data_IF_442768426864
#
_entry.id   IF_442768426864
#
_cell.length_a   1.000
_cell.length_b   1.000
_cell.length_c   1.000
_cell.angle_alpha   90.00
_cell.angle_beta   90.00
_cell.angle_gamma   90.00
#
_symmetry.space_group_name_H-M   'P 1'
#
loop_
_entity.id
_entity.type
_entity.pdbx_description
1 polymer ?
#
# COMPACT_ATOMS: atom_id res chain seq x y z
N UNK A 1 13.87 6.43 -6.19
CA UNK A 1 13.03 5.41 -6.52
C UNK A 1 11.50 6.20 -6.37
N UNK A 2 10.43 6.13 -7.13
CA UNK A 2 9.47 6.41 -7.56
C UNK A 2 8.29 4.86 -7.41
N UNK A 3 7.32 5.70 -6.99
CA UNK A 3 6.30 4.26 -7.01
C UNK A 3 5.03 5.81 -7.29
N UNK A 4 4.51 5.43 -8.47
CA UNK A 4 3.56 6.61 -9.20
C UNK A 4 2.16 5.63 -8.95
N UNK A 5 0.98 6.35 -8.05
CA UNK A 5 0.25 5.59 -8.10
C UNK A 5 -1.35 6.92 -8.02
N UNK A 6 -0.23 7.94 -8.26
CA UNK A 6 -1.65 9.01 -7.76
C UNK A 6 -2.85 9.20 -9.33
N UNK A 7 -2.82 8.30 -10.02
CA UNK A 7 -3.68 8.39 -10.82
C UNK A 7 -4.73 7.55 -10.33
N UNK A 8 -4.58 6.59 -9.63
CA UNK A 8 -5.25 5.44 -9.43
C UNK A 8 -6.71 5.82 -8.30
N UNK A 9 -7.79 5.50 -8.05
CA UNK A 9 -8.28 5.75 -7.31
C UNK A 9 -8.38 4.53 -5.89
N UNK A 10 -8.54 5.04 -5.06
CA UNK A 10 -7.86 3.73 -3.79
C UNK A 10 -9.35 3.24 -3.51
N UNK A 11 -9.69 2.43 -3.26
CA UNK A 11 -10.99 2.10 -2.58
C UNK A 11 -11.37 0.62 -2.03
N UNK A 12 -11.47 0.26 -1.28
CA UNK A 12 -11.80 -0.65 -0.39
C UNK A 12 -13.00 -0.81 -0.11
N UNK A 13 -13.41 -1.94 -0.26
CA UNK A 13 -14.85 -2.65 0.37
C UNK A 13 -15.04 -3.68 1.68
N UNK A 14 -15.81 -3.00 2.46
CA UNK A 14 -15.41 -3.76 3.79
C UNK A 14 -15.92 -5.47 3.74
N UNK A 15 -15.17 -6.46 4.26
CA UNK A 15 -15.10 -7.84 4.03
C UNK A 15 -14.26 -8.42 2.61
N UNK A 16 -13.94 -7.36 1.16
CA UNK A 16 -13.49 -7.66 0.69
C UNK A 16 -12.37 -7.82 0.85
N UNK A 17 -11.71 -9.11 0.08
CA UNK A 17 -10.00 -8.60 -0.41
C UNK A 17 -9.56 -8.13 -0.89
N UNK A 18 -8.27 -7.24 -0.33
CA UNK A 18 -8.20 -6.19 -1.31
C UNK A 18 -6.64 -6.28 -1.74
N UNK A 19 -6.30 -6.43 -3.00
CA UNK A 19 -4.75 -6.42 -3.75
C UNK A 19 -4.87 -5.06 -4.29
N UNK A 20 -3.67 -4.55 -4.41
CA UNK A 20 -2.91 -3.72 -5.02
C UNK A 20 -1.75 -3.80 -5.47
N UNK A 21 -1.03 -3.91 -6.69
CA UNK A 21 0.28 -3.90 -7.34
C UNK A 21 0.37 -2.78 -7.15
N UNK A 22 1.93 -3.10 -6.59
CA UNK A 22 2.79 -1.53 -6.76
C UNK A 22 4.23 -1.30 -7.65
N UNK A 23 3.83 -1.37 -8.67
CA UNK A 23 4.78 -1.22 -9.69
C UNK A 23 6.15 0.00 -8.97
N UNK A 24 7.22 -0.68 -8.25
CA UNK A 24 8.44 0.05 -8.25
C UNK A 24 9.34 0.40 -9.63
N UNK A 25 9.53 2.21 -9.32
CA UNK A 25 10.40 2.85 -10.56
C UNK A 25 11.84 3.17 -9.72
N UNK A 26 13.02 3.21 -10.53
CA UNK A 26 14.26 3.35 -9.82
C UNK A 26 14.70 3.92 -11.06
N UNK A 27 14.01 4.62 -12.29
CA UNK A 27 14.19 5.71 -13.05
C UNK A 27 13.23 7.04 -12.76
N UNK A 28 13.08 7.49 -13.48
CA UNK A 28 12.29 8.81 -13.77
C UNK A 28 10.72 8.91 -14.13
N UNK A 29 9.68 9.89 -13.90
CA UNK A 29 8.28 9.52 -14.49
C UNK A 29 8.59 8.74 -16.05
N UNK A 30 9.83 10.16 -16.45
CA UNK A 30 9.73 9.96 -18.02
C UNK A 30 10.39 8.57 -18.36
N UNK A 31 10.94 8.05 -17.57
CA UNK A 31 11.85 6.55 -18.05
C UNK A 31 11.61 5.74 -16.69
N UNK A 32 10.45 4.75 -17.27
CA UNK A 32 10.49 3.87 -15.89
C UNK A 32 11.34 2.92 -16.37
N UNK A 33 12.17 2.55 -15.21
CA UNK A 33 13.18 1.73 -15.16
C UNK A 33 12.42 0.87 -13.61
N UNK A 34 11.85 -1.10 -14.47
CA UNK A 34 11.49 -1.69 -12.84
C UNK A 34 12.34 -1.96 -12.08
N UNK A 35 12.16 -1.81 -10.42
CA UNK A 35 12.90 -2.04 -9.60
C UNK A 35 12.12 -3.30 -8.58
N UNK A 36 12.87 -4.35 -8.27
CA UNK A 36 12.52 -5.56 -7.74
C UNK A 36 13.19 -5.23 -6.37
N UNK A 37 12.10 -5.90 -5.19
CA UNK A 37 12.75 -5.22 -4.29
C UNK A 37 13.60 -6.40 -3.72
N UNK A 38 14.47 -6.21 -3.66
CA UNK A 38 16.02 -7.25 -3.00
C UNK A 38 16.12 -7.47 -1.47
N UNK A 39 16.85 -8.61 -1.28
CA UNK A 39 16.84 -9.02 0.21
C UNK A 39 16.66 -8.04 1.40
N UNK A 40 17.68 -6.95 1.44
CA UNK A 40 17.61 -6.13 2.39
C UNK A 40 16.21 -4.70 2.21
N UNK A 41 15.37 -5.26 1.17
CA UNK A 41 14.59 -3.83 0.92
C UNK A 41 12.98 -4.13 1.43
N UNK A 42 12.60 -3.34 2.14
CA UNK A 42 11.33 -3.15 2.89
C UNK A 42 10.28 -2.24 2.64
N UNK A 43 9.11 -2.31 2.19
CA UNK A 43 8.15 -1.41 2.15
C UNK A 43 7.32 -1.57 2.99
N UNK A 44 7.18 -0.43 4.41
CA UNK A 44 6.42 -0.04 5.11
C UNK A 44 4.98 0.58 4.80
N UNK A 45 3.99 0.03 4.83
CA UNK A 45 2.26 0.53 4.30
C UNK A 45 1.43 0.96 5.77
N UNK A 46 1.14 1.69 4.96
CA UNK A 46 0.46 2.41 6.80
C UNK A 46 -0.92 3.07 6.05
N UNK A 47 -2.19 2.54 6.46
CA UNK A 47 -2.99 2.93 6.01
C UNK A 47 -3.70 3.65 7.51
N UNK A 48 -4.14 5.44 7.30
CA UNK A 48 -4.30 6.04 8.75
C UNK A 48 -5.50 6.55 8.50
N UNK A 49 -6.54 6.73 9.54
CA UNK A 49 -7.56 7.97 9.89
C UNK A 49 -6.54 9.40 9.53
N UNK A 50 -7.56 10.35 9.00
CA UNK A 50 -7.24 11.54 9.58
C UNK A 50 -6.92 11.85 10.80
N UNK A 51 -5.73 12.75 11.31
CA UNK A 51 -5.06 12.77 12.54
C UNK A 51 -4.26 11.98 13.04
N UNK A 52 -4.70 10.82 12.42
CA UNK A 52 -3.62 9.85 13.03
C UNK A 52 -2.10 9.19 12.89
N UNK A 53 -1.02 9.57 13.29
CA UNK A 53 0.19 9.14 13.00
C UNK A 53 0.29 7.67 12.42
N UNK A 54 1.87 7.79 11.65
CA UNK A 54 1.76 6.29 10.76
C UNK A 54 1.90 5.33 11.89
N UNK A 55 2.47 5.48 12.47
CA UNK A 55 2.93 4.42 13.51
C UNK A 55 1.44 3.72 14.73
N UNK A 56 0.76 4.66 14.49
CA UNK A 56 -0.35 4.34 15.01
C UNK A 56 -2.09 4.32 13.77
N UNK A 57 -1.28 3.40 12.79
CA UNK A 57 -2.18 3.34 11.72
C UNK A 57 -3.13 1.82 11.62
N UNK A 58 -4.37 2.45 11.24
CA UNK A 58 -5.63 1.57 11.43
C UNK A 58 -4.72 0.19 10.78
N UNK A 59 -4.27 0.06 9.36
CA UNK A 59 -3.72 -1.36 9.04
C UNK A 59 -2.20 -1.02 8.45
N UNK A 60 -1.04 -1.95 8.87
CA UNK A 60 0.74 -1.50 8.98
C UNK A 60 0.91 -2.77 8.74
N UNK A 61 1.33 -3.15 7.61
CA UNK A 61 2.27 -4.20 7.17
C UNK A 61 3.37 -3.61 6.45
N UNK A 62 4.29 -4.53 6.40
CA UNK A 62 5.80 -4.31 5.61
C UNK A 62 5.82 -5.58 4.48
N UNK A 63 5.90 -5.56 3.36
CA UNK A 63 6.13 -5.62 2.40
C UNK A 63 7.82 -5.91 2.09
N UNK A 64 8.67 -7.54 1.77
CA UNK A 64 9.68 -7.83 1.51
C UNK A 64 10.25 -8.65 0.71
N UNK A 65 11.25 -8.89 0.12
CA UNK A 65 11.60 -9.53 -1.03
C UNK A 65 10.42 -10.84 -0.92
N UNK A 66 10.33 -11.51 0.00
CA UNK A 66 9.85 -12.89 0.22
C UNK A 66 8.01 -12.67 0.14
N UNK A 67 7.47 -11.60 0.07
CA UNK A 67 6.33 -10.85 0.08
C UNK A 67 5.37 -11.62 -1.30
N UNK A 68 4.26 -11.76 -1.20
CA UNK A 68 3.61 -11.89 -2.93
C UNK A 68 3.98 -10.75 -3.88
N UNK A 69 4.17 -11.01 -5.36
CA UNK A 69 4.52 -10.62 -6.20
C UNK A 69 3.29 -10.82 -7.54
N UNK A 70 2.96 -10.01 -8.19
CA UNK A 70 2.71 -10.35 -9.77
C UNK A 70 3.46 -11.13 -10.65
N UNK A 71 3.30 -11.93 -11.86
CA UNK A 71 3.93 -11.82 -12.95
C UNK A 71 5.17 -10.85 -13.45
N UNK A 72 5.25 -9.65 -13.01
CA UNK A 72 6.24 -8.68 -13.44
C UNK A 72 7.34 -8.46 -12.30
N UNK A 73 7.46 -9.16 -10.90
CA UNK A 73 7.86 -9.01 -9.69
C UNK A 73 7.80 -7.66 -8.86
N UNK A 74 6.34 -7.52 -9.05
CA UNK A 74 6.13 -6.46 -8.55
C UNK A 74 5.30 -6.69 -7.41
N UNK A 75 5.85 -6.27 -5.73
CA UNK A 75 5.22 -6.67 -4.68
C UNK A 75 3.48 -6.63 -4.78
N UNK A 76 2.76 -7.02 -3.89
CA UNK A 76 1.24 -7.22 -3.93
C UNK A 76 0.96 -6.75 -2.38
N UNK A 77 0.46 -5.24 -2.35
CA UNK A 77 -0.28 -5.00 -0.85
C UNK A 77 -1.52 -6.04 -1.44
N UNK A 78 -1.63 -7.18 0.16
CA UNK A 78 -2.98 -7.83 0.21
C UNK A 78 -3.43 -7.56 1.84
N UNK A 79 -4.78 -7.54 1.83
CA UNK A 79 -5.15 -7.46 2.77
C UNK A 79 -6.41 -8.46 2.63
N UNK A 80 -6.70 -9.34 3.89
CA UNK A 80 -7.67 -10.75 4.21
C UNK A 80 -8.73 -9.74 4.18
N UNK A 81 -10.01 -10.60 3.52
CA UNK A 81 -11.18 -9.89 3.14
C UNK A 81 -12.09 -9.98 5.21
N UNK A 82 -11.07 -10.55 6.00
CA UNK A 82 -11.11 -11.06 7.74
C UNK A 82 -10.80 -9.87 7.96
N UNK A 83 -9.42 -9.30 7.68
CA UNK A 83 -8.89 -7.85 8.53
C UNK A 83 -9.72 -6.76 7.51
N UNK A 84 -10.43 -6.53 6.34
CA UNK A 84 -11.07 -5.24 5.62
C UNK A 84 -12.43 -5.48 6.42
N UNK A 85 -12.81 -6.56 7.02
CA UNK A 85 -13.85 -6.16 7.79
C UNK A 85 -14.14 -5.81 8.98
N UNK A 86 -12.85 -5.20 9.65
CA UNK A 86 -12.37 -5.04 10.44
C UNK A 86 -12.74 -3.31 10.69
N UNK A 87 -12.69 -2.58 9.08
CA UNK A 87 -12.25 -1.10 9.19
C UNK A 87 -13.52 -0.95 8.76
N UNK A 88 -13.42 0.42 9.73
CA UNK A 88 -14.37 1.22 9.64
C UNK A 88 -14.37 2.12 8.48
N UNK A 89 -15.58 2.13 7.87
CA UNK A 89 -16.22 3.30 6.61
C UNK A 89 -15.49 4.56 7.16
N UNK A 90 -14.99 4.97 5.65
CA UNK A 90 -14.87 6.57 5.39
C UNK A 90 -13.67 6.36 4.98
N UNK A 91 -13.04 8.25 5.12
CA UNK A 91 -12.18 8.32 4.48
C UNK A 91 -10.79 7.77 5.59
N UNK A 92 -10.01 7.64 4.49
CA UNK A 92 -8.24 7.36 5.08
C UNK A 92 -7.53 7.86 4.55
N UNK A 93 -5.98 7.62 4.65
CA UNK A 93 -5.13 7.94 3.97
C UNK A 93 -4.04 7.00 3.90
N UNK A 94 -3.51 6.74 2.59
CA UNK A 94 -1.78 5.75 2.64
C UNK A 94 -1.04 6.67 2.39
N UNK A 95 0.00 6.32 3.51
CA UNK A 95 1.69 5.86 2.96
C UNK A 95 2.37 4.97 3.21
N UNK A 96 3.32 5.05 1.89
CA UNK A 96 4.24 4.19 2.03
C UNK A 96 5.58 4.43 2.17
N UNK A 97 6.69 3.88 2.66
CA UNK A 97 7.91 3.85 2.89
C UNK A 97 8.78 2.89 2.47
N UNK A 98 9.64 3.62 1.82
CA UNK A 98 10.66 1.86 1.24
C UNK A 98 12.28 1.98 2.14
N UNK A 99 12.27 1.42 2.29
CA UNK A 99 13.46 0.95 3.49
C UNK A 99 14.48 0.25 2.73
N UNK A 100 15.77 0.89 2.66
CA UNK A 100 16.70 -0.68 2.62
C UNK A 100 18.45 0.06 3.41
N UNK A 101 18.67 -0.90 3.92
CA UNK A 101 19.65 -0.93 4.89
C UNK A 101 19.56 0.45 5.83
N UNK A 102 20.19 1.38 5.88
CA UNK A 102 19.93 2.87 6.96
C UNK A 102 19.24 3.96 5.66
N UNK A 103 18.86 3.79 4.47
CA UNK A 103 18.15 4.53 3.87
C UNK A 103 16.57 4.39 3.92
N UNK A 104 15.38 5.60 4.26
CA UNK A 104 14.37 5.80 4.45
C UNK A 104 13.85 6.76 3.36
N UNK A 105 12.87 6.44 2.46
CA UNK A 105 12.13 7.07 1.27
C UNK A 105 10.93 7.23 1.57
N UNK A 106 9.95 8.09 1.39
CA UNK A 106 8.79 8.14 1.80
C UNK A 106 8.08 8.20 -0.12
N UNK A 107 7.81 6.89 -0.30
CA UNK A 107 6.83 6.93 -1.76
C UNK A 107 5.66 7.84 -2.06
N UNK A 108 4.88 7.22 -1.07
CA UNK A 108 3.47 7.49 -1.23
C UNK A 108 3.10 8.63 -0.03
N UNK A 109 2.29 9.71 0.22
CA UNK A 109 2.55 10.29 1.45
C UNK A 109 0.83 10.87 1.73
N UNK A 110 0.56 10.30 2.35
CA UNK A 110 -1.16 10.58 2.82
C UNK A 110 -2.13 10.29 0.98
N UNK A 111 -1.89 9.62 0.54
CA UNK A 111 -2.59 9.20 -0.30
C UNK A 111 -4.42 8.81 -0.02
N UNK A 112 -4.95 9.75 -0.54
CA UNK A 112 -6.64 9.72 -0.42
C UNK A 112 -6.87 7.83 -0.54
N UNK A 113 -7.39 7.07 0.45
CA UNK A 113 -7.75 6.23 0.47
C UNK A 113 -9.23 6.01 1.26
N UNK A 114 -10.30 5.40 0.78
CA UNK A 114 -11.94 5.24 1.02
C UNK A 114 -11.94 4.01 1.59
N UNK A 115 -12.77 3.58 2.64
CA UNK A 115 -13.38 1.90 2.88
C UNK A 115 -14.74 2.36 2.43
N UNK A 116 -15.29 1.11 1.55
CA UNK A 116 -16.48 1.86 1.55
C UNK A 116 -17.71 0.39 2.76
N UNK A 117 -18.92 0.80 3.05
CA UNK A 117 -19.43 -0.13 3.93
C UNK A 117 -19.93 -0.88 2.88
N UNK A 118 -20.04 -2.85 3.26
CA UNK A 118 -20.55 -3.46 2.58
C UNK A 118 -22.04 -3.21 2.74
N UNK A 119 -22.72 -3.66 1.78
CA UNK A 119 -24.00 -4.32 1.80
C UNK A 119 -24.55 -5.39 2.72
N UNK A 120 -25.45 -5.20 3.53
CA UNK A 120 -25.87 -6.73 4.47
C UNK A 120 -26.75 -7.68 3.81
N UNK A 121 -26.41 -7.64 2.50
CA UNK A 121 -27.74 -8.17 1.95
C UNK A 121 -27.28 -9.60 1.89
N UNK A 122 -25.88 -10.52 2.35
CA UNK A 122 -25.74 -11.12 2.13
C UNK A 122 -24.88 -11.85 3.13
#
# INVERSE_FOLDING_TARGET
>A
MLLDIDKITLELVRGDTFELVLPLNSGTRENFIPYKLQPQDFLYVGIMKPDQPFEHAEVRTALNFASKKDNNGNPILYIHARDTALIEPGKYYLSIKFKSNDTVKTLVDHKIFYVLGSDPCC
#
